data_IF_588502287628
#
_entry.id   IF_588502287628
#
_cell.length_a   1.000
_cell.length_b   1.000
_cell.length_c   1.000
_cell.angle_alpha   90.00
_cell.angle_beta   90.00
_cell.angle_gamma   90.00
#
_symmetry.space_group_name_H-M   'P 1'
#
loop_
_entity.id
_entity.type
_entity.pdbx_description
1 polymer ?
#
# COMPACT_ATOMS: atom_id res chain seq x y z
N UNK A 1 4.94 -24.46 3.65
CA UNK A 1 4.48 -23.85 2.86
C UNK A 1 3.89 -22.62 3.03
N UNK A 2 4.39 -20.88 3.30
CA UNK A 2 3.22 -19.87 2.99
C UNK A 2 2.81 -19.60 1.93
N UNK A 3 1.21 -19.99 2.01
CA UNK A 3 0.48 -19.19 0.57
C UNK A 3 0.70 -18.07 0.66
N UNK A 4 1.39 -17.71 -0.88
CA UNK A 4 1.59 -16.24 -1.49
C UNK A 4 -0.36 -15.95 -0.90
N UNK A 5 -0.09 -14.89 -0.65
CA UNK A 5 -1.23 -13.66 -0.39
C UNK A 5 -2.01 -13.23 -1.30
N UNK A 6 -3.09 -13.60 -1.35
CA UNK A 6 -3.92 -13.63 -2.37
C UNK A 6 -4.22 -12.55 -2.98
N UNK A 7 -3.95 -11.28 -2.12
CA UNK A 7 -4.57 -9.86 -2.55
C UNK A 7 -5.71 -9.54 -3.08
N UNK A 8 -6.65 -10.84 -2.86
CA UNK A 8 -8.08 -10.75 -2.93
C UNK A 8 -9.05 -9.12 -2.37
N UNK A 9 -9.61 -8.51 -3.11
CA UNK A 9 -9.89 -7.34 -2.47
C UNK A 9 -11.90 -7.70 -2.71
N UNK A 10 -12.25 -8.01 -1.19
CA UNK A 10 -13.94 -8.39 -0.97
C UNK A 10 -14.71 -6.85 -1.65
N UNK A 11 -13.92 -5.98 -1.15
CA UNK A 11 -14.61 -4.14 -1.29
C UNK A 11 -13.56 -3.41 -1.67
N UNK A 12 -14.00 -2.50 -2.61
CA UNK A 12 -13.47 -1.23 -3.35
C UNK A 12 -13.87 -0.33 -1.97
N UNK A 13 -12.85 0.85 -1.76
CA UNK A 13 -13.83 2.16 -1.27
C UNK A 13 -15.00 3.10 -2.51
N UNK A 14 -15.91 3.37 -1.85
CA UNK A 14 -16.57 4.34 -2.63
C UNK A 14 -15.85 5.99 -2.25
N UNK A 15 -15.99 6.51 -3.37
CA UNK A 15 -15.61 7.98 -3.67
C UNK A 15 -17.28 8.49 -3.62
N UNK A 16 -17.13 9.78 -2.34
CA UNK A 16 -18.27 10.86 -1.55
C UNK A 16 -17.36 11.91 -2.04
N UNK A 17 -18.42 12.84 -2.13
CA UNK A 17 -18.55 14.27 -3.11
C UNK A 17 -19.30 15.54 -1.25
N UNK A 18 -18.66 14.66 -0.45
CA UNK A 18 -19.70 15.69 0.39
C UNK A 18 -19.53 17.71 0.43
N UNK A 19 -20.51 18.28 0.66
CA UNK A 19 -20.26 19.23 0.10
C UNK A 19 -19.22 20.66 0.88
N UNK A 20 -18.39 20.49 0.51
CA UNK A 20 -17.35 21.64 1.17
C UNK A 20 -16.21 20.62 1.44
N UNK A 21 -16.07 19.31 1.40
CA UNK A 21 -15.33 18.68 2.04
C UNK A 21 -14.06 18.29 1.29
N UNK A 22 -14.07 18.09 -0.08
CA UNK A 22 -13.52 17.72 -1.58
C UNK A 22 -13.92 15.70 -1.12
N UNK A 23 -12.96 15.03 -1.35
CA UNK A 23 -12.87 13.78 -2.06
C UNK A 23 -12.89 13.27 -0.41
N UNK A 24 -13.65 12.40 -0.57
CA UNK A 24 -13.57 11.19 0.91
C UNK A 24 -14.21 9.59 0.10
N UNK A 25 -13.33 9.10 0.82
CA UNK A 25 -13.70 7.87 0.87
C UNK A 25 -13.90 6.64 1.35
N UNK A 26 -15.05 5.98 1.65
CA UNK A 26 -15.68 5.38 2.67
C UNK A 26 -15.43 3.91 2.17
N UNK A 27 -15.11 3.14 3.93
CA UNK A 27 -15.14 1.56 3.91
C UNK A 27 -13.87 1.54 2.62
N UNK A 28 -13.73 -0.07 2.33
CA UNK A 28 -12.70 -0.50 1.55
C UNK A 28 -11.79 -1.60 2.34
N UNK A 29 -10.94 -1.67 1.29
CA UNK A 29 -9.20 -3.32 1.90
C UNK A 29 -8.45 -2.33 2.21
N UNK A 30 -7.74 -2.64 3.33
CA UNK A 30 -5.98 -2.45 3.44
C UNK A 30 -5.39 -3.58 3.61
N UNK A 31 -4.40 -3.60 3.00
CA UNK A 31 -3.39 -4.69 3.32
C UNK A 31 -2.14 -4.59 4.13
N UNK A 32 -2.13 -4.71 5.18
CA UNK A 32 -0.91 -4.72 6.29
C UNK A 32 0.39 -5.54 6.07
N UNK A 33 1.15 -4.64 5.33
CA UNK A 33 2.47 -5.76 5.58
C UNK A 33 3.21 -5.38 6.43
N UNK A 34 3.59 -6.49 7.29
CA UNK A 34 4.65 -6.21 8.39
C UNK A 34 5.71 -7.17 8.12
N UNK A 35 6.96 -6.95 8.76
CA UNK A 35 8.67 -7.39 8.44
C UNK A 35 8.71 -8.35 9.88
N UNK A 36 8.85 -9.30 9.97
CA UNK A 36 9.17 -10.23 10.67
C UNK A 36 10.15 -9.90 12.09
N UNK A 37 10.53 -9.10 11.24
CA UNK A 37 12.22 -7.80 12.06
C UNK A 37 11.71 -6.34 11.94
N UNK A 38 11.63 -6.25 13.98
CA UNK A 38 11.08 -4.77 14.15
C UNK A 38 11.76 -3.92 12.98
N UNK A 39 11.27 -2.99 12.13
CA UNK A 39 12.20 -1.82 11.37
C UNK A 39 11.51 -0.71 11.88
N UNK A 40 12.42 0.58 11.65
CA UNK A 40 11.87 1.67 12.34
C UNK A 40 11.24 2.16 10.88
N UNK A 41 10.41 3.15 11.18
CA UNK A 41 9.25 3.99 10.15
C UNK A 41 10.34 4.46 9.03
N UNK A 42 11.28 5.42 9.40
CA UNK A 42 11.74 5.81 8.46
C UNK A 42 12.83 5.17 7.66
N UNK A 43 13.25 4.00 8.28
CA UNK A 43 13.96 2.69 6.86
C UNK A 43 12.88 2.10 6.20
N UNK A 44 11.66 2.16 6.89
CA UNK A 44 10.47 1.35 6.04
C UNK A 44 10.22 2.29 5.24
N UNK A 45 10.42 3.54 5.30
CA UNK A 45 9.55 4.87 4.23
C UNK A 45 10.67 5.05 3.05
N UNK A 46 11.87 4.80 3.25
CA UNK A 46 13.24 4.85 2.56
C UNK A 46 12.95 3.75 1.46
N UNK A 47 12.99 2.18 2.34
CA UNK A 47 12.66 1.41 1.57
C UNK A 47 11.33 1.95 0.39
N UNK A 48 10.15 1.97 0.66
CA UNK A 48 9.44 2.92 0.23
C UNK A 48 9.36 3.33 -1.49
N UNK A 49 10.60 4.10 -0.96
CA UNK A 49 10.72 5.41 -1.80
C UNK A 49 11.66 4.97 -2.83
N UNK A 50 12.91 3.84 -2.30
CA UNK A 50 14.01 3.37 -3.51
C UNK A 50 13.47 2.07 -4.45
N UNK A 51 11.83 1.77 -3.62
CA UNK A 51 10.95 0.66 -4.78
C UNK A 51 10.36 1.36 -5.91
N UNK A 52 9.76 2.97 -5.26
CA UNK A 52 8.79 3.58 -6.16
C UNK A 52 9.60 4.57 -7.32
N UNK A 53 11.25 4.41 -6.63
CA UNK A 53 12.03 5.57 -8.21
C UNK A 53 12.82 4.66 -8.82
N UNK A 54 13.00 3.15 -8.24
CA UNK A 54 13.28 2.31 -9.29
C UNK A 54 12.51 1.30 -10.61
N UNK A 55 11.57 1.32 -9.31
CA UNK A 55 10.30 0.87 -10.16
C UNK A 55 9.27 1.33 -11.19
N UNK A 56 8.44 1.12 -12.11
CA UNK A 56 7.85 1.19 -13.03
C UNK A 56 6.54 2.08 -12.45
N UNK A 57 6.97 2.99 -11.51
CA UNK A 57 6.09 3.44 -10.57
C UNK A 57 5.75 5.46 -11.03
N UNK A 58 4.55 5.76 -11.16
CA UNK A 58 4.64 7.16 -10.97
C UNK A 58 4.01 7.44 -9.81
N UNK A 59 4.73 8.02 -8.34
CA UNK A 59 4.02 8.39 -6.81
C UNK A 59 4.03 10.16 -7.35
N UNK A 60 3.01 10.50 -6.08
CA UNK A 60 2.94 11.67 -5.59
C UNK A 60 2.87 11.38 -4.13
N UNK A 61 4.22 11.96 -3.22
CA UNK A 61 3.70 12.48 -1.73
C UNK A 61 3.07 13.40 -1.14
N UNK A 62 2.58 13.24 -0.09
CA UNK A 62 1.80 14.12 0.82
C UNK A 62 2.64 14.49 2.10
N UNK A 63 2.54 15.91 1.87
CA UNK A 63 3.56 16.36 3.29
C UNK A 63 2.22 17.06 3.96
N UNK A 64 2.82 17.18 5.04
CA UNK A 64 2.37 17.52 6.54
C UNK A 64 1.20 16.48 6.87
N UNK A 65 0.77 15.05 6.68
CA UNK A 65 0.79 13.96 7.33
C UNK A 65 1.64 13.64 8.46
N UNK A 66 0.64 13.23 9.91
CA UNK A 66 1.76 12.46 10.85
C UNK A 66 1.99 11.27 10.71
N UNK A 67 2.34 10.80 8.74
CA UNK A 67 2.72 9.28 8.91
C UNK A 67 3.28 9.30 7.18
N UNK A 68 4.36 9.02 6.50
CA UNK A 68 4.57 9.13 5.17
C UNK A 68 3.29 8.57 4.46
N UNK A 69 3.14 8.98 3.54
CA UNK A 69 2.54 8.37 2.39
C UNK A 69 2.35 8.78 0.92
N UNK A 70 2.20 7.72 0.16
CA UNK A 70 2.13 8.11 -1.48
C UNK A 70 0.87 7.59 -2.21
N UNK A 71 0.65 8.07 -2.90
CA UNK A 71 -0.67 7.63 -3.67
C UNK A 71 0.64 7.28 -5.24
N UNK A 72 0.26 6.31 -5.71
CA UNK A 72 1.27 5.37 -6.37
C UNK A 72 0.32 5.07 -7.83
N UNK A 73 0.81 4.87 -8.89
CA UNK A 73 0.36 4.05 -9.82
C UNK A 73 1.53 3.30 -10.69
N UNK A 74 1.16 2.46 -10.62
CA UNK A 74 1.95 0.82 -11.53
C UNK A 74 1.57 1.33 -12.53
N UNK A 75 2.51 1.82 -13.59
CA UNK A 75 2.64 2.11 -15.23
C UNK A 75 2.52 0.87 -15.81
N UNK A 76 2.56 -0.50 -15.21
CA UNK A 76 2.83 -1.77 -15.94
C UNK A 76 0.99 -2.48 -16.22
N UNK A 77 0.42 -2.01 -15.10
CA UNK A 77 -0.80 -2.79 -14.55
C UNK A 77 -2.02 -1.59 -14.47
N UNK A 78 -1.56 -0.28 -14.68
CA UNK A 78 -2.25 0.81 -14.15
C UNK A 78 -3.11 0.87 -13.40
N UNK A 79 -3.29 0.67 -12.49
CA UNK A 79 -3.43 0.43 -10.92
C UNK A 79 -2.68 1.64 -10.21
N UNK A 80 -3.74 1.89 -9.29
CA UNK A 80 -3.63 2.99 -8.56
C UNK A 80 -3.76 2.72 -7.60
N UNK A 81 -3.40 3.32 -6.21
CA UNK A 81 -3.27 2.89 -4.68
C UNK A 81 -2.62 3.60 -3.91
N UNK A 82 -2.83 3.72 -2.51
CA UNK A 82 -2.73 4.15 -1.61
C UNK A 82 -1.08 3.50 -0.75
N UNK A 83 0.17 3.83 -0.58
CA UNK A 83 0.93 3.29 -0.23
C UNK A 83 1.58 4.41 1.31
N UNK A 84 1.18 3.85 3.03
CA UNK A 84 1.39 4.35 3.93
C UNK A 84 2.63 3.38 4.68
N UNK A 85 3.03 4.44 5.19
CA UNK A 85 4.08 3.28 6.06
C UNK A 85 4.24 4.07 7.94
N UNK A 86 3.92 2.76 8.80
CA UNK A 86 3.13 3.77 10.01
C UNK A 86 3.40 2.11 11.06
N UNK A 87 4.03 2.78 12.04
CA UNK A 87 4.17 1.36 13.18
C UNK A 87 5.20 0.49 12.54
N UNK A 88 5.94 0.59 12.11
CA UNK A 88 7.06 -0.56 11.74
C UNK A 88 6.52 -1.67 10.64
N UNK A 89 5.27 -1.00 9.88
CA UNK A 89 4.29 -1.69 8.55
C UNK A 89 3.82 -1.16 7.58
N UNK A 90 4.52 -1.06 6.18
CA UNK A 90 4.04 -0.85 5.18
C UNK A 90 2.39 -1.23 4.81
N UNK A 91 1.39 -0.07 4.33
CA UNK A 91 -0.33 0.04 4.21
C UNK A 91 0.02 -0.49 2.93
N UNK A 92 -1.24 -0.98 2.40
CA UNK A 92 -1.68 -0.88 0.84
C UNK A 92 -2.91 -0.63 1.20
N UNK A 93 -3.48 0.85 0.84
CA UNK A 93 -4.91 0.92 0.58
C UNK A 93 -5.47 1.27 -0.81
N UNK A 94 -6.63 -0.03 -0.72
CA UNK A 94 -7.15 0.31 -2.03
C UNK A 94 -8.34 1.12 -2.13
N UNK A 95 -7.64 1.63 -3.69
CA UNK A 95 -8.48 3.10 -4.21
C UNK A 95 -9.61 2.33 -5.03
N UNK A 96 -10.97 2.97 -5.46
CA UNK A 96 -12.05 2.58 -5.88
C UNK A 96 -11.72 1.56 -7.61
N UNK A 97 -10.57 1.60 -8.06
CA UNK A 97 -10.12 0.86 -8.96
C UNK A 97 -8.59 0.10 -9.07
N UNK A 98 -8.22 -0.10 -7.88
CA UNK A 98 -7.40 -0.79 -7.72
C UNK A 98 -7.39 -2.36 -8.04
N UNK A 99 -6.68 -2.86 -8.51
CA UNK A 99 -6.87 -4.53 -8.92
C UNK A 99 -5.74 -4.89 -8.12
N UNK A 100 -5.63 -6.63 -7.82
CA UNK A 100 -4.63 -7.43 -6.79
C UNK A 100 -3.05 -7.14 -7.76
N UNK A 101 -3.20 -6.99 -8.72
CA UNK A 101 -1.93 -7.61 -9.39
C UNK A 101 -1.17 -6.01 -9.22
N UNK A 102 -1.51 -5.03 -8.89
CA UNK A 102 -0.42 -3.68 -8.59
C UNK A 102 -0.17 -4.18 -7.48
N UNK A 103 -0.85 -4.72 -6.50
CA UNK A 103 -0.79 -4.33 -5.05
C UNK A 103 0.73 -6.02 -5.09
N UNK A 104 0.12 -6.92 -5.61
CA UNK A 104 0.96 -8.34 -5.31
C UNK A 104 2.35 -7.61 -6.22
N UNK A 105 2.95 -7.14 -7.12
CA UNK A 105 3.63 -6.72 -7.72
C UNK A 105 4.71 -5.72 -6.54
N UNK A 106 3.87 -4.72 -6.04
CA UNK A 106 4.47 -4.10 -5.34
C UNK A 106 5.20 -4.85 -4.23
N UNK A 107 4.23 -5.38 -3.77
CA UNK A 107 4.67 -7.04 -2.57
C UNK A 107 6.26 -7.71 -2.65
N UNK A 108 6.25 -8.17 -4.47
CA UNK A 108 7.08 -9.02 -4.73
C UNK A 108 8.32 -7.98 -4.71
N UNK A 109 8.36 -6.52 -5.07
CA UNK A 109 9.50 -5.64 -4.91
C UNK A 109 9.73 -5.40 -3.92
N UNK A 110 9.37 -5.31 -2.67
CA UNK A 110 9.23 -4.99 -0.98
C UNK A 110 10.31 -6.31 -0.97
N UNK A 111 9.11 -7.89 -0.76
CA UNK A 111 9.85 -8.23 -0.86
C UNK A 111 11.22 -9.21 -0.65
N UNK A 112 11.80 -8.11 -2.76
CA UNK A 112 13.19 -8.05 -2.83
C UNK A 112 13.73 -7.53 -2.57
N UNK A 113 13.76 -6.08 -1.98
CA UNK A 113 14.62 -5.01 -1.56
C UNK A 113 15.45 -5.92 -0.72
N UNK A 114 14.86 -6.79 0.40
CA UNK A 114 15.54 -7.04 1.29
C UNK A 114 15.35 -8.60 1.28
N UNK A 115 16.41 -10.01 0.79
CA UNK A 115 15.79 -11.34 0.71
C UNK A 115 15.73 -11.90 2.21
N UNK A 116 16.05 -11.49 3.01
CA UNK A 116 16.33 -12.28 4.63
C UNK A 116 15.47 -11.33 5.20
N UNK A 117 14.34 -10.67 5.31
CA UNK A 117 13.68 -10.14 5.95
C UNK A 117 12.18 -10.72 5.14
N UNK A 118 11.53 -11.35 6.24
CA UNK A 118 10.19 -12.16 5.24
C UNK A 118 9.11 -11.09 6.25
N UNK A 119 7.98 -10.91 5.24
CA UNK A 119 6.90 -10.26 5.25
C UNK A 119 5.37 -11.19 6.01
N UNK A 120 4.94 -10.80 6.62
CA UNK A 120 3.38 -11.29 7.01
C UNK A 120 2.37 -9.92 6.63
N UNK A 121 1.65 -10.43 5.97
CA UNK A 121 0.48 -9.81 5.57
C UNK A 121 -0.76 -9.99 5.78
N UNK A 122 -1.50 -9.24 6.34
CA UNK A 122 -2.89 -8.77 7.18
C UNK A 122 -3.67 -8.16 6.25
N UNK A 123 -5.18 -8.53 5.94
CA UNK A 123 -6.06 -8.04 5.50
C UNK A 123 -7.21 -7.49 6.50
N UNK A 124 -7.47 -6.08 6.09
CA UNK A 124 -8.25 -5.54 7.13
C UNK A 124 -9.83 -4.69 5.79
N UNK A 125 -10.55 -4.64 6.31
CA UNK A 125 -11.94 -4.33 5.31
C UNK A 125 -12.69 -3.07 6.11
N UNK A 126 -12.94 -2.24 5.86
CA UNK A 126 -13.22 -1.10 6.57
C UNK A 126 -14.68 -1.20 6.34
N UNK A 127 -15.74 -1.32 7.66
CA UNK A 127 -17.26 -0.69 7.53
C UNK A 127 -17.72 -2.41 7.54
N UNK A 128 -16.77 -3.57 8.31
CA UNK A 128 -18.06 -4.74 8.89
C UNK A 128 -17.46 -5.22 9.73
#
# INVERSE_FOLDING_TARGET
>A
MTTDPSFTIPAHPQRRFPHGSGVEYEGGTEFRLTPDAERATPELADTVVDILADGPYRYGDFHDLPMPLWLVRDEETADVFRVAVRDGTVRLHVLPTTEPDGLRRFFERLRASDAALSWSVQRHVDGR
#
